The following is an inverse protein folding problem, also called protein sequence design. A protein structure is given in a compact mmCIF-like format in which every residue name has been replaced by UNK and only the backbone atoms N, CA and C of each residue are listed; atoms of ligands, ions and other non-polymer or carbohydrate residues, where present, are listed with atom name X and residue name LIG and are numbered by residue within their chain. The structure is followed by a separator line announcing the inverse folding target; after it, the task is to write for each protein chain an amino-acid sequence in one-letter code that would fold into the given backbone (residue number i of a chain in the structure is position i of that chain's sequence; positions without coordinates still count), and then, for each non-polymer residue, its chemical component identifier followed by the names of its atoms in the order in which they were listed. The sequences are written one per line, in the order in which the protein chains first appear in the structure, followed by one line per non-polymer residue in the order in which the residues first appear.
data_IF_817982168312
#
_entry.id   IF_817982168312
#
_cell.length_a   1.000
_cell.length_b   1.000
_cell.length_c   1.000
_cell.angle_alpha   90.00
_cell.angle_beta   90.00
_cell.angle_gamma   90.00
#
_symmetry.space_group_name_H-M   'P 1'
#
loop_
_entity.id
_entity.type
_entity.pdbx_description
1 polymer ?
#
# COMPACT_ATOMS: atom_id res chain seq x y z
N UNK A 1 -12.43 23.32 -15.74
CA UNK A 1 -11.43 23.05 -16.57
C UNK A 1 -10.31 23.43 -15.64
N UNK A 2 -8.71 23.05 -15.29
CA UNK A 2 -8.17 23.21 -14.88
C UNK A 2 -6.98 23.35 -15.73
N UNK A 3 -6.05 24.54 -15.48
CA UNK A 3 -4.64 24.39 -16.59
C UNK A 3 -3.45 24.45 -15.93
N UNK A 4 -2.52 24.19 -15.80
CA UNK A 4 -1.12 24.36 -15.72
C UNK A 4 -0.02 24.70 -16.46
N UNK A 5 1.14 25.14 -16.28
CA UNK A 5 2.13 25.36 -16.83
C UNK A 5 3.60 24.95 -16.24
N UNK A 6 4.43 24.12 -16.44
CA UNK A 6 5.00 23.54 -15.72
C UNK A 6 6.43 23.81 -16.80
N UNK A 7 8.14 24.00 -16.67
CA UNK A 7 9.03 23.97 -17.21
C UNK A 7 9.74 22.61 -17.30
N UNK A 8 9.53 21.45 -16.89
CA UNK A 8 9.60 20.27 -16.88
C UNK A 8 8.36 19.12 -16.36
N UNK A 9 8.26 18.51 -17.64
CA UNK A 9 7.28 17.08 -16.83
C UNK A 9 7.59 15.99 -16.36
N UNK A 10 7.41 15.40 -15.33
CA UNK A 10 7.38 13.86 -14.98
C UNK A 10 7.12 12.97 -15.52
N UNK A 11 7.15 12.58 -16.08
CA UNK A 11 6.09 11.21 -16.12
C UNK A 11 6.40 9.50 -15.33
N UNK A 12 6.00 10.27 -14.33
CA UNK A 12 6.26 8.76 -13.07
C UNK A 12 4.67 8.10 -12.91
N UNK A 13 4.22 7.58 -13.83
CA UNK A 13 2.74 7.15 -13.88
C UNK A 13 2.95 5.21 -13.71
N UNK A 14 3.91 5.34 -13.75
CA UNK A 14 3.82 3.47 -13.38
C UNK A 14 3.39 2.40 -14.90
N UNK A 15 2.41 1.78 -14.42
CA UNK A 15 1.80 0.91 -15.70
C UNK A 15 1.09 1.61 -16.37
N UNK A 16 0.90 2.59 -16.09
CA UNK A 16 0.34 3.93 -17.00
C UNK A 16 1.61 5.05 -17.92
N UNK A 17 3.05 4.72 -17.99
CA UNK A 17 4.30 5.36 -18.14
C UNK A 17 3.66 5.61 -19.77
N UNK A 18 3.13 4.49 -20.58
CA UNK A 18 3.80 4.39 -22.13
C UNK A 18 2.16 5.55 -22.62
N UNK A 19 0.95 5.05 -22.00
CA UNK A 19 -0.08 5.66 -22.33
C UNK A 19 -0.03 7.25 -22.15
N UNK A 20 0.81 7.98 -20.93
CA UNK A 20 0.65 9.14 -20.85
C UNK A 20 1.92 9.44 -21.96
N UNK A 21 2.59 8.74 -22.34
CA UNK A 21 3.83 9.11 -23.48
C UNK A 21 3.26 9.38 -24.51
N UNK A 22 1.99 8.50 -24.72
CA UNK A 22 1.55 8.60 -26.63
C UNK A 22 0.51 10.35 -26.61
N UNK A 23 -0.02 10.29 -25.25
CA UNK A 23 -0.23 11.79 -25.36
C UNK A 23 0.91 13.26 -25.22
N UNK A 24 2.14 12.90 -24.49
CA UNK A 24 3.22 13.70 -24.33
C UNK A 24 3.66 13.97 -25.78
N UNK A 25 3.85 12.75 -26.19
CA UNK A 25 4.92 12.43 -27.87
C UNK A 25 6.15 12.51 -27.42
N UNK A 26 6.96 12.07 -26.03
CA UNK A 26 7.96 11.99 -25.71
C UNK A 26 9.12 11.09 -27.03
N UNK A 27 10.30 10.80 -27.43
CA UNK A 27 10.87 10.15 -27.76
C UNK A 27 11.59 9.04 -26.98
N UNK A 28 10.97 7.43 -26.65
CA UNK A 28 11.81 7.03 -26.13
C UNK A 28 12.35 5.31 -26.54
N UNK A 29 13.38 5.03 -25.87
CA UNK A 29 14.07 4.22 -26.62
C UNK A 29 12.89 2.32 -25.83
N UNK A 30 12.53 2.72 -24.94
CA UNK A 30 11.87 1.38 -24.22
C UNK A 30 10.41 1.91 -24.22
N UNK A 31 9.91 0.54 -23.56
CA UNK A 31 8.27 0.68 -23.55
C UNK A 31 8.27 -0.57 -22.11
N UNK A 32 7.06 -0.50 -21.77
CA UNK A 32 6.55 -1.23 -20.10
C UNK A 32 5.74 -2.38 -20.69
N UNK A 33 5.81 -3.88 -20.45
CA UNK A 33 4.91 -4.95 -20.37
C UNK A 33 4.47 -5.33 -18.88
N UNK A 34 3.14 -5.75 -19.02
CA UNK A 34 2.95 -5.90 -18.03
C UNK A 34 2.96 -7.29 -17.30
N UNK A 35 3.37 -7.60 -15.99
CA UNK A 35 3.05 -8.90 -15.25
C UNK A 35 2.15 -8.56 -14.03
N UNK A 36 1.17 -8.99 -13.69
CA UNK A 36 0.11 -9.15 -12.87
C UNK A 36 0.91 -9.70 -11.67
N UNK A 37 0.78 -9.99 -10.72
CA UNK A 37 0.79 -10.45 -9.39
C UNK A 37 -0.41 -10.23 -8.28
N UNK A 38 -0.50 -11.47 -7.53
CA UNK A 38 -1.72 -11.12 -6.54
C UNK A 38 -1.22 -12.04 -5.33
N UNK A 39 -2.08 -11.84 -4.39
CA UNK A 39 -1.82 -11.72 -3.17
C UNK A 39 -3.26 -11.97 -2.13
N UNK A 40 -3.31 -13.30 -1.54
CA UNK A 40 -4.21 -13.51 -0.63
C UNK A 40 -3.88 -13.36 0.59
N UNK A 41 -4.86 -12.73 1.89
CA UNK A 41 -4.67 -12.61 3.36
C UNK A 41 -5.70 -13.48 3.78
N UNK A 42 -5.34 -14.38 4.60
CA UNK A 42 -6.01 -15.30 5.25
C UNK A 42 -6.07 -15.18 7.00
N UNK A 43 -6.29 -15.72 7.54
CA UNK A 43 -6.42 -16.41 9.09
C UNK A 43 -4.56 -16.13 9.18
N UNK A 44 -4.15 -16.11 10.71
CA UNK A 44 -3.02 -16.77 11.07
C UNK A 44 -2.62 -17.96 10.46
N UNK A 45 -1.75 -18.10 9.96
CA UNK A 45 -1.64 -19.91 9.60
C UNK A 45 -0.39 -20.07 10.68
N UNK A 46 0.31 -19.40 11.39
CA UNK A 46 1.16 -20.14 12.22
C UNK A 46 1.92 -18.83 13.28
N UNK A 47 2.37 -19.29 14.59
CA UNK A 47 3.02 -18.18 14.95
C UNK A 47 4.17 -17.94 14.44
N UNK A 48 4.73 -18.61 13.67
CA UNK A 48 6.05 -17.98 13.36
C UNK A 48 5.98 -16.82 12.78
N UNK A 49 7.17 -15.30 13.57
CA UNK A 49 6.94 -14.04 12.54
C UNK A 49 7.92 -14.07 11.45
N UNK A 50 8.41 -15.09 11.13
CA UNK A 50 9.52 -14.97 9.74
C UNK A 50 8.79 -14.99 8.38
N UNK A 51 9.16 -14.62 7.40
CA UNK A 51 8.87 -14.88 6.36
C UNK A 51 9.09 -16.28 5.65
N UNK A 52 7.65 -17.10 5.59
CA UNK A 52 8.18 -18.28 4.60
C UNK A 52 8.27 -18.59 3.37
N UNK A 53 9.18 -18.74 2.93
CA UNK A 53 9.88 -19.10 1.59
C UNK A 53 9.08 -20.70 0.58
N UNK A 54 8.54 -20.35 0.04
CA UNK A 54 8.22 -21.91 -0.83
C UNK A 54 8.10 -21.72 -2.25
N UNK A 55 8.86 -23.15 -2.94
CA UNK A 55 8.56 -22.94 -4.65
C UNK A 55 6.80 -23.58 -4.72
N UNK A 56 6.17 -23.20 -5.66
CA UNK A 56 5.28 -23.73 -6.04
C UNK A 56 5.92 -24.60 -7.24
N UNK A 57 4.99 -25.75 -7.78
CA UNK A 57 5.32 -26.77 -8.60
C UNK A 57 5.93 -26.35 -9.75
N UNK A 58 5.51 -24.73 -10.42
CA UNK A 58 6.90 -24.76 -11.04
C UNK A 58 7.87 -24.19 -11.21
N UNK A 59 8.31 -24.33 -9.45
CA UNK A 59 9.71 -24.06 -8.91
C UNK A 59 10.00 -22.31 -9.05
N UNK A 60 8.53 -21.47 -8.91
CA UNK A 60 9.22 -20.23 -8.78
C UNK A 60 8.94 -19.76 -6.96
N UNK A 61 9.05 -18.92 -6.49
CA UNK A 61 8.98 -18.49 -5.13
C UNK A 61 7.56 -17.61 -4.92
N UNK A 62 7.15 -18.45 -3.73
CA UNK A 62 6.10 -17.47 -3.35
C UNK A 62 6.56 -17.74 -1.40
N UNK A 63 5.13 -17.09 -1.23
CA UNK A 63 5.97 -16.16 0.11
C UNK A 63 4.29 -16.70 0.94
N UNK A 64 4.84 -16.81 2.62
CA UNK A 64 3.58 -16.45 3.33
C UNK A 64 4.15 -15.80 4.66
N UNK A 65 3.80 -14.34 4.44
CA UNK A 65 4.22 -13.36 5.28
C UNK A 65 3.46 -12.69 5.96
N UNK A 66 3.73 -12.78 7.83
CA UNK A 66 2.93 -12.45 8.37
C UNK A 66 2.23 -11.44 8.26
N UNK A 67 1.10 -10.94 8.96
CA UNK A 67 0.46 -9.55 8.82
C UNK A 67 -0.29 -9.40 10.03
N UNK A 68 0.18 -9.30 11.27
CA UNK A 68 0.00 -8.69 12.19
C UNK A 68 -0.61 -10.39 13.00
N UNK A 69 -2.14 -9.83 12.58
CA UNK A 69 -3.59 -11.33 13.36
C UNK A 69 -3.42 -12.09 11.91
N UNK A 70 -3.01 -11.91 10.89
CA UNK A 70 -3.42 -12.56 9.41
C UNK A 70 -1.91 -13.13 8.83
N UNK A 71 -1.87 -13.93 7.78
CA UNK A 71 -1.34 -14.44 7.05
C UNK A 71 -1.32 -13.50 5.56
N UNK A 72 -0.55 -13.39 4.57
CA UNK A 72 -0.41 -12.82 3.30
C UNK A 72 0.49 -14.21 2.77
N UNK A 73 -0.19 -14.44 1.99
CA UNK A 73 0.35 -15.73 0.75
C UNK A 73 0.49 -14.90 -0.58
N UNK A 74 1.03 -15.01 -1.49
CA UNK A 74 2.03 -14.54 -2.73
C UNK A 74 3.25 -14.43 -2.69
N UNK A 75 3.54 -14.43 -4.31
CA UNK A 75 2.74 -14.01 -5.47
C UNK A 75 2.55 -14.13 -6.48
N UNK A 76 1.81 -14.54 -7.39
CA UNK A 76 1.50 -15.17 -8.82
C UNK A 76 2.64 -14.06 -9.87
N UNK A 77 2.58 -14.82 -10.78
CA UNK A 77 3.09 -14.01 -11.94
C UNK A 77 2.69 -14.26 -13.42
N UNK A 78 1.72 -13.51 -13.81
CA UNK A 78 0.87 -13.74 -15.16
C UNK A 78 1.12 -12.65 -16.33
N UNK A 79 1.34 -12.95 -17.05
CA UNK A 79 1.33 -12.04 -18.44
C UNK A 79 -0.03 -11.36 -18.36
N UNK A 80 -0.15 -10.03 -18.83
CA UNK A 80 -1.64 -9.14 -18.95
C UNK A 80 -0.72 -7.89 -19.89
N UNK A 81 -1.75 -7.96 -20.74
CA UNK A 81 -1.95 -6.95 -21.97
C UNK A 81 -2.73 -5.51 -21.10
N UNK A 82 -2.78 -5.35 -20.18
CA UNK A 82 -3.50 -4.30 -19.90
C UNK A 82 -3.14 -3.98 -18.40
N UNK A 83 -3.06 -2.54 -17.57
CA UNK A 83 -2.90 -2.23 -16.26
C UNK A 83 -3.51 -2.61 -15.33
N UNK A 84 -5.38 -2.66 -15.87
CA UNK A 84 -6.13 -2.85 -15.08
C UNK A 84 -6.20 -3.79 -15.20
N UNK A 85 -6.01 -4.64 -13.51
CA UNK A 85 -6.32 -6.26 -13.28
C UNK A 85 -7.12 -6.43 -11.60
N UNK A 86 -7.78 -7.63 -12.25
CA UNK A 86 -8.51 -8.05 -10.32
C UNK A 86 -7.94 -9.58 -10.48
N UNK A 87 -8.03 -10.25 -8.91
CA UNK A 87 -7.52 -11.44 -8.72
C UNK A 87 -8.97 -12.03 -9.35
N UNK A 88 -8.46 -13.05 -10.01
CA UNK A 88 -9.76 -14.37 -10.57
C UNK A 88 -9.51 -14.92 -9.84
N UNK A 89 -10.68 -16.38 -9.93
CA UNK A 89 -10.84 -17.47 -9.29
C UNK A 89 -9.57 -18.50 -9.67
N UNK A 90 -9.37 -18.33 -10.56
CA UNK A 90 -8.31 -19.04 -11.42
C UNK A 90 -6.76 -18.80 -10.51
N UNK A 91 -6.89 -17.35 -9.74
CA UNK A 91 -5.21 -16.75 -9.21
C UNK A 91 -5.77 -17.74 -7.83
N UNK A 92 -6.67 -17.56 -6.79
CA UNK A 92 -6.90 -18.22 -5.97
C UNK A 92 -6.81 -19.87 -5.90
N UNK A 93 -7.28 -20.33 -6.62
CA UNK A 93 -7.06 -21.68 -6.84
C UNK A 93 -6.13 -21.70 -6.80
N UNK A 94 -4.99 -21.55 -7.38
CA UNK A 94 -3.80 -21.93 -7.93
C UNK A 94 -2.73 -21.61 -6.56
N UNK A 95 -3.27 -20.75 -6.11
CA UNK A 95 -2.24 -19.88 -4.20
C UNK A 95 -2.56 -20.61 -3.43
N UNK A 96 -4.23 -21.21 -3.38
CA UNK A 96 -4.43 -22.15 -2.25
C UNK A 96 -3.95 -23.15 -2.63
N UNK A 97 -4.14 -23.88 -3.61
CA UNK A 97 -3.80 -25.33 -4.00
C UNK A 97 -2.04 -25.54 -3.70
N UNK A 98 -1.12 -24.26 -3.64
CA UNK A 98 -0.24 -24.32 -3.51
C UNK A 98 0.33 -24.22 -2.15
N UNK A 99 -0.32 -23.71 -1.83
CA UNK A 99 0.16 -23.41 -0.07
C UNK A 99 -0.05 -24.62 1.04
N UNK A 100 -1.30 -25.27 0.60
CA UNK A 100 -2.31 -26.38 1.00
C UNK A 100 -0.80 -27.76 0.73
N UNK A 101 -0.49 -27.95 -0.64
CA UNK A 101 0.90 -28.25 -0.72
C UNK A 101 1.95 -28.80 -0.02
N UNK A 102 2.46 -27.08 0.73
CA UNK A 102 3.62 -27.18 1.65
C UNK A 102 3.36 -26.65 3.11
N UNK A 103 2.12 -26.43 2.96
CA UNK A 103 2.03 -26.88 4.71
C UNK A 103 1.31 -27.62 5.43
N UNK A 104 1.42 -28.42 6.69
CA UNK A 104 0.59 -28.82 7.19
C UNK A 104 -0.30 -28.61 7.86
N UNK A 105 -1.39 -27.98 7.53
CA UNK A 105 -2.47 -27.15 8.38
C UNK A 105 -3.12 -28.53 8.36
N UNK A 106 -3.79 -28.34 9.76
CA UNK A 106 -5.36 -28.80 10.35
C UNK A 106 -6.42 -29.40 9.57
N UNK A 107 -6.22 -28.48 8.77
CA UNK A 107 -7.40 -28.55 7.61
C UNK A 107 -7.18 -27.87 6.82
N UNK A 108 -7.14 -28.20 5.29
CA UNK A 108 -7.31 -26.97 3.96
C UNK A 108 -7.85 -25.52 3.83
N UNK A 109 -6.63 -24.73 3.56
CA UNK A 109 -7.84 -23.26 3.66
C UNK A 109 -8.29 -23.48 2.58
N UNK A 110 -9.60 -22.90 2.06
CA UNK A 110 -10.55 -22.74 0.98
C UNK A 110 -11.06 -21.27 0.68
N UNK A 111 -11.79 -21.05 -0.31
CA UNK A 111 -11.97 -19.64 -0.60
C UNK A 111 -13.02 -18.64 0.20
N UNK A 112 -13.43 -19.78 1.50
CA UNK A 112 -14.08 -18.99 2.53
C UNK A 112 -13.18 -18.08 3.50
N UNK A 113 -12.13 -19.17 3.67
CA UNK A 113 -11.08 -18.39 4.74
C UNK A 113 -10.13 -16.80 3.77
N UNK A 114 -10.36 -16.48 2.75
CA UNK A 114 -9.97 -15.87 2.12
C UNK A 114 -10.73 -14.39 2.55
N UNK A 115 -9.54 -13.62 3.56
CA UNK A 115 -10.51 -12.41 3.80
C UNK A 115 -10.36 -11.10 2.73
N UNK A 116 -9.29 -11.15 2.40
CA UNK A 116 -8.97 -9.86 1.40
C UNK A 116 -7.88 -10.53 -0.02
N UNK A 117 -8.49 -10.00 -0.74
CA UNK A 117 -7.14 -10.20 -2.17
C UNK A 117 -6.52 -8.65 -2.91
N UNK A 118 -5.75 -9.26 -3.02
CA UNK A 118 -4.26 -7.97 -3.20
C UNK A 118 -4.06 -8.06 -4.94
N UNK A 119 -4.29 -7.36 -5.89
CA UNK A 119 -3.97 -7.52 -7.49
C UNK A 119 -2.86 -5.94 -7.51
N UNK A 120 -1.97 -6.45 -8.46
CA UNK A 120 -1.71 -4.69 -8.96
C UNK A 120 -0.44 -5.99 -9.98
N UNK A 121 -0.21 -4.41 -11.33
CA UNK A 121 0.99 -5.23 -12.37
C UNK A 121 2.04 -4.46 -12.30
N UNK A 122 2.94 -5.48 -12.51
CA UNK A 122 4.53 -4.52 -12.43
C UNK A 122 5.03 -3.92 -14.04
N UNK A 123 5.04 -2.87 -14.05
CA UNK A 123 5.38 -2.65 -15.31
C UNK A 123 7.06 -2.87 -15.49
N UNK A 124 7.43 -3.58 -16.67
CA UNK A 124 8.63 -4.34 -16.71
C UNK A 124 8.98 -3.75 -17.83
N UNK A 125 10.16 -3.08 -17.89
CA UNK A 125 10.97 -2.63 -18.87
C UNK A 125 11.47 -3.24 -19.83
N UNK A 126 11.02 -2.87 -21.16
CA UNK A 126 11.79 -3.45 -22.83
C UNK A 126 12.12 -2.47 -23.47
N UNK A 127 12.98 -2.92 -24.21
CA UNK A 127 13.58 -2.08 -25.38
C UNK A 127 12.18 -2.43 -26.38
N UNK A 128 12.21 -1.10 -27.57
CA UNK A 128 10.82 -1.01 -28.58
C UNK A 128 11.32 -1.46 -29.70
N UNK A 129 12.83 -1.71 -29.92
CA UNK A 129 13.46 -2.15 -30.44
C UNK A 129 13.84 -3.75 -30.76
N UNK A 130 12.89 -4.70 -30.89
CA UNK A 130 13.54 -6.20 -30.56
C UNK A 130 12.36 -6.67 -31.22
N UNK A 131 13.06 -8.20 -32.05
CA UNK A 131 11.61 -9.11 -33.03
C UNK A 131 10.83 -9.38 -31.71
N UNK A 132 9.72 -10.15 -32.79
CA UNK A 132 9.00 -10.66 -32.08
C UNK A 132 9.32 -11.55 -30.58
N UNK A 133 8.46 -10.88 -29.52
CA UNK A 133 8.61 -11.28 -28.43
C UNK A 133 7.74 -12.54 -27.88
N UNK A 134 6.77 -13.14 -28.72
CA UNK A 134 5.70 -13.60 -27.82
C UNK A 134 6.69 -15.25 -27.67
N UNK A 135 7.93 -15.12 -27.69
CA UNK A 135 9.02 -16.39 -26.94
C UNK A 135 9.68 -15.65 -25.84
N UNK A 136 9.95 -14.19 -25.35
CA UNK A 136 10.19 -14.21 -24.02
C UNK A 136 9.80 -14.69 -23.15
N UNK A 137 10.99 -15.52 -22.45
CA UNK A 137 10.60 -15.82 -20.55
C UNK A 137 10.58 -14.62 -20.01
N UNK A 138 9.18 -14.04 -19.57
CA UNK A 138 8.82 -12.46 -19.04
C UNK A 138 8.73 -12.99 -17.59
N UNK A 139 9.24 -14.14 -17.22
CA UNK A 139 9.89 -13.93 -15.80
C UNK A 139 11.43 -14.22 -15.49
N UNK A 140 12.03 -13.92 -16.97
CA UNK A 140 13.87 -13.13 -16.76
C UNK A 140 13.77 -11.74 -17.22
N UNK A 141 12.86 -11.28 -17.28
CA UNK A 141 12.79 -9.46 -18.06
C UNK A 141 13.79 -8.52 -16.77
N UNK A 142 14.04 -7.89 -17.15
CA UNK A 142 15.18 -7.03 -16.19
C UNK A 142 13.69 -6.33 -15.58
N UNK A 143 13.98 -6.40 -13.95
CA UNK A 143 13.51 -5.68 -13.25
C UNK A 143 13.82 -4.28 -12.96
N UNK A 144 15.15 -3.98 -13.47
CA UNK A 144 15.25 -2.79 -13.84
C UNK A 144 14.55 -1.30 -14.15
N UNK A 145 14.88 -0.19 -13.34
CA UNK A 145 14.29 0.91 -14.25
C UNK A 145 14.96 1.69 -15.40
N UNK A 146 14.13 2.63 -15.98
CA UNK A 146 15.48 2.99 -16.87
C UNK A 146 14.74 4.50 -16.75
N UNK A 147 15.49 5.75 -16.90
CA UNK A 147 15.11 7.38 -16.91
C UNK A 147 15.54 7.89 -18.43
N UNK A 148 14.44 8.21 -19.24
CA UNK A 148 14.47 8.93 -20.34
C UNK A 148 14.14 10.23 -20.51
N UNK A 149 15.08 10.94 -21.19
CA UNK A 149 14.57 12.41 -20.97
C UNK A 149 14.61 12.62 -22.41
N UNK A 150 13.53 13.49 -23.18
CA UNK A 150 13.49 14.15 -24.11
C UNK A 150 13.70 15.42 -23.90
N UNK A 151 14.71 16.41 -24.39
CA UNK A 151 14.89 17.59 -23.84
C UNK A 151 14.03 18.70 -25.19
N UNK A 152 14.06 18.09 -26.70
CA UNK A 152 13.31 18.82 -27.17
C UNK A 152 11.81 19.49 -26.32
N UNK A 153 11.17 18.51 -25.45
CA UNK A 153 9.96 18.47 -25.24
C UNK A 153 9.83 19.11 -23.69
N UNK A 154 11.01 19.00 -22.83
CA UNK A 154 10.84 18.89 -21.98
C UNK A 154 10.32 18.01 -20.57
N UNK A 155 10.54 16.40 -21.22
CA UNK A 155 9.61 15.29 -20.61
C UNK A 155 10.87 14.56 -19.63
N UNK A 156 10.99 13.79 -18.88
CA UNK A 156 11.38 12.81 -18.28
C UNK A 156 10.33 11.79 -17.97
N UNK A 157 10.64 10.59 -18.60
CA UNK A 157 10.33 9.52 -18.09
C UNK A 157 10.51 8.41 -17.15
N UNK A 158 9.99 7.67 -16.26
CA UNK A 158 10.40 6.75 -15.54
C UNK A 158 9.64 5.43 -15.81
N UNK A 159 10.29 4.66 -16.30
CA UNK A 159 9.91 3.49 -17.02
C UNK A 159 10.45 2.33 -15.52
N UNK A 160 9.56 1.46 -15.20
CA UNK A 160 9.75 0.40 -14.26
C UNK A 160 10.01 0.81 -13.20
N UNK A 161 10.97 0.40 -12.10
CA UNK A 161 11.57 0.78 -10.65
C UNK A 161 10.79 -0.47 -9.65
N UNK A 162 11.78 -0.53 -8.44
CA UNK A 162 11.18 -1.17 -7.41
C UNK A 162 10.93 -0.71 -6.03
N UNK A 163 9.83 -0.38 -5.30
CA UNK A 163 10.33 -0.17 -4.21
C UNK A 163 11.13 0.33 -3.78
N UNK A 164 11.95 -0.85 -3.43
CA UNK A 164 12.88 -1.08 -2.59
C UNK A 164 13.90 0.24 -3.32
N UNK A 165 14.03 0.31 -4.28
CA UNK A 165 14.91 1.64 -5.21
C UNK A 165 14.59 2.81 -5.17
N UNK A 166 13.43 3.57 -4.57
CA UNK A 166 12.71 4.44 -4.97
C UNK A 166 13.58 5.62 -4.91
N UNK A 167 14.56 5.69 -3.85
CA UNK A 167 15.30 6.57 -3.41
C UNK A 167 16.43 6.88 -4.63
N UNK A 168 17.35 5.61 -5.16
CA UNK A 168 17.71 6.28 -6.00
C UNK A 168 17.35 6.76 -7.45
N UNK A 169 16.26 6.05 -7.60
CA UNK A 169 15.52 6.73 -8.87
C UNK A 169 14.92 8.17 -8.75
N UNK A 170 14.67 8.17 -7.46
CA UNK A 170 14.49 9.96 -7.01
C UNK A 170 15.44 10.63 -7.71
N UNK A 171 17.21 10.43 -6.62
CA UNK A 171 18.13 11.03 -7.34
C UNK A 171 18.14 11.15 -9.14
N UNK A 172 17.74 9.89 -9.50
CA UNK A 172 18.16 10.51 -10.83
C UNK A 172 17.31 10.69 -11.79
N UNK A 173 16.07 10.97 -10.90
CA UNK A 173 14.81 12.02 -11.57
C UNK A 173 15.23 13.41 -11.52
N UNK A 174 16.11 13.72 -10.32
CA UNK A 174 16.32 14.96 -10.04
C UNK A 174 17.66 15.59 -10.92
N UNK A 175 18.65 14.50 -11.26
CA UNK A 175 19.65 14.49 -12.35
C UNK A 175 18.98 14.68 -13.48
N UNK A 176 18.34 14.74 -13.99
CA UNK A 176 17.94 14.43 -15.13
C UNK A 176 16.75 15.73 -15.22
N UNK A 177 16.28 16.61 -14.27
CA UNK A 177 15.44 17.85 -13.87
C UNK A 177 16.29 18.52 -14.21
N UNK A 178 17.93 18.82 -13.47
CA UNK A 178 18.79 19.83 -13.74
C UNK A 178 19.21 19.51 -15.35
N UNK A 179 19.66 18.44 -15.81
CA UNK A 179 19.82 18.45 -17.01
C UNK A 179 19.44 18.97 -18.11
N UNK A 180 17.83 19.22 -17.67
CA UNK A 180 17.02 19.88 -18.63
C UNK A 180 16.85 21.52 -17.98
N UNK A 181 17.81 21.68 -17.69
CA UNK A 181 18.40 23.01 -16.98
C UNK A 181 17.21 24.03 -15.93
N UNK A 182 16.36 23.11 -14.85
CA UNK A 182 15.76 23.85 -13.89
C UNK A 182 16.79 23.40 -12.43
N UNK A 183 17.46 24.22 -12.20
CA UNK A 183 18.10 23.86 -10.75
C UNK A 183 17.33 23.55 -9.75
N UNK A 184 17.84 22.38 -8.75
CA UNK A 184 17.58 22.28 -7.77
C UNK A 184 17.87 22.70 -6.40
N UNK A 185 17.51 22.67 -5.34
CA UNK A 185 17.93 23.49 -3.90
C UNK A 185 18.82 22.17 -3.63
N UNK A 186 19.79 22.38 -3.51
CA UNK A 186 20.83 21.16 -2.64
C UNK A 186 20.34 20.71 -1.52
N UNK A 187 20.62 19.05 -1.27
CA UNK A 187 20.03 17.91 -0.70
C UNK A 187 21.07 18.43 0.88
N UNK A 188 20.02 18.65 1.65
CA UNK A 188 20.03 18.90 3.33
C UNK A 188 20.43 17.85 4.05
N UNK A 189 20.34 16.67 3.28
CA UNK A 189 20.53 15.38 3.76
C UNK A 189 19.19 14.87 4.61
N UNK A 190 18.05 15.89 4.49
CA UNK A 190 17.34 15.22 5.49
C UNK A 190 16.27 14.01 5.35
N UNK A 191 16.42 13.32 6.47
CA UNK A 191 15.81 12.09 6.52
C UNK A 191 14.11 12.28 6.81
N UNK A 192 13.77 11.79 6.09
CA UNK A 192 11.99 11.62 6.07
C UNK A 192 11.87 9.92 6.55
N UNK A 193 12.74 9.53 7.09
CA UNK A 193 11.93 8.32 7.57
C UNK A 193 12.02 8.07 9.64
N UNK A 194 12.61 6.50 10.02
CA UNK A 194 12.00 6.82 11.15
C UNK A 194 13.18 8.15 11.84
N UNK A 195 12.30 8.52 12.94
CA UNK A 195 12.93 10.12 13.61
C UNK A 195 14.20 9.41 14.32
N UNK A 196 15.08 10.36 15.00
CA UNK A 196 16.40 10.02 15.63
C UNK A 196 15.86 9.19 17.33
N UNK A 197 17.22 8.22 17.83
CA UNK A 197 16.69 7.68 18.71
C UNK A 197 16.09 8.53 19.90
N UNK A 198 16.78 9.95 20.12
CA UNK A 198 16.61 10.39 21.35
C UNK A 198 15.28 10.71 21.30
N UNK A 199 14.31 11.53 20.09
CA UNK A 199 13.16 11.47 19.62
C UNK A 199 12.45 10.17 20.19
N UNK A 200 12.66 9.22 19.87
CA UNK A 200 11.74 7.49 20.03
C UNK A 200 11.85 7.95 21.72
N UNK A 201 13.16 7.94 22.68
CA UNK A 201 12.86 7.39 23.71
C UNK A 201 12.37 8.76 24.76
N UNK A 202 12.17 9.93 23.66
CA UNK A 202 11.28 10.85 24.69
C UNK A 202 9.53 10.76 24.65
N UNK A 203 9.35 9.89 23.25
CA UNK A 203 7.86 9.58 22.97
C UNK A 203 7.32 8.44 23.75
N UNK A 204 8.51 7.10 23.92
CA UNK A 204 7.97 6.50 25.03
C UNK A 204 8.20 6.32 26.56
N UNK A 205 8.86 7.72 26.87
CA UNK A 205 9.06 8.50 27.81
C UNK A 205 7.21 8.90 28.27
N UNK A 206 7.08 9.53 27.40
CA UNK A 206 6.13 9.92 27.95
C UNK A 206 4.28 9.08 27.71
N UNK A 207 4.50 8.35 26.53
CA UNK A 207 3.52 7.16 26.70
C UNK A 207 3.61 6.50 27.58
N UNK A 208 5.04 6.01 28.49
CA UNK A 208 4.58 5.54 29.84
C UNK A 208 4.10 6.18 31.20
N UNK A 209 4.73 7.56 31.03
CA UNK A 209 4.06 8.57 32.24
C UNK A 209 2.53 8.27 32.50
N UNK A 210 1.47 8.51 30.70
CA UNK A 210 0.45 9.09 30.95
C UNK A 210 -0.44 7.08 30.93
N UNK A 211 0.43 6.90 31.28
CA UNK A 211 0.25 4.66 30.72
C UNK A 211 -0.83 4.26 29.74
N UNK A 212 -0.19 4.95 28.56
CA UNK A 212 -0.77 4.62 27.20
C UNK A 212 -1.45 3.18 27.19
N UNK A 213 -0.52 2.11 27.13
CA UNK A 213 -0.78 0.76 26.74
C UNK A 213 -1.51 0.44 28.15
N UNK A 214 -2.17 1.18 28.73
CA UNK A 214 -2.97 0.66 30.19
C UNK A 214 -4.73 0.95 29.86
N UNK A 215 -4.51 1.76 28.52
CA UNK A 215 -5.66 1.85 27.89
C UNK A 215 -6.71 0.99 27.31
N UNK A 216 -5.76 -0.25 26.73
CA UNK A 216 -6.61 -1.28 26.15
C UNK A 216 -6.09 -2.75 26.51
N UNK A 217 -6.67 -3.14 27.07
CA UNK A 217 -7.09 -4.50 27.27
C UNK A 217 -7.34 -5.90 26.44
N UNK A 218 -6.54 -5.57 25.38
CA UNK A 218 -7.18 -6.93 24.08
C UNK A 218 -5.98 -8.08 24.58
N UNK A 219 -6.24 -9.12 24.04
CA UNK A 219 -4.69 -10.18 23.60
C UNK A 219 -4.76 -10.50 22.73
N UNK A 220 -3.39 -10.48 22.66
CA UNK A 220 -2.41 -10.87 21.45
C UNK A 220 -2.42 -9.27 20.21
N UNK A 221 -2.87 -8.18 20.98
CA UNK A 221 -2.12 -6.93 20.28
C UNK A 221 -0.77 -6.18 20.24
N UNK A 222 -0.20 -5.52 19.96
CA UNK A 222 0.74 -4.68 20.14
C UNK A 222 0.13 -3.76 20.87
N UNK A 223 1.53 -2.94 21.86
CA UNK A 223 1.28 -2.05 22.96
C UNK A 223 0.95 -0.65 22.08
N UNK A 224 0.14 0.19 22.12
CA UNK A 224 -0.37 1.61 22.29
C UNK A 224 1.03 2.17 21.72
N UNK A 225 1.89 1.99 22.37
CA UNK A 225 2.75 2.81 22.62
C UNK A 225 3.80 2.98 21.38
N UNK A 226 4.36 1.31 20.87
CA UNK A 226 4.70 0.99 19.77
C UNK A 226 4.21 0.93 18.79
N UNK A 227 2.81 0.61 18.53
CA UNK A 227 1.74 1.12 17.14
C UNK A 227 1.97 2.43 17.19
N UNK A 228 1.71 3.43 17.87
CA UNK A 228 1.91 4.63 17.53
C UNK A 228 2.91 5.38 17.18
N UNK A 229 4.16 4.66 17.40
CA UNK A 229 5.34 4.88 17.43
C UNK A 229 5.83 4.45 15.57
N UNK A 230 5.21 3.13 15.62
CA UNK A 230 5.97 2.69 14.53
C UNK A 230 4.91 2.93 13.09
N UNK A 231 4.36 3.53 13.73
CA UNK A 231 3.21 4.20 12.45
C UNK A 231 3.36 5.66 12.12
N UNK A 232 3.27 6.56 12.88
CA UNK A 232 3.28 7.85 12.98
C UNK A 232 4.17 8.99 13.43
N UNK A 233 5.59 8.16 13.43
CA UNK A 233 6.66 9.05 14.44
C UNK A 233 6.62 9.97 14.95
N UNK A 234 7.46 10.48 14.79
CA UNK A 234 7.25 12.02 15.35
C UNK A 234 5.52 12.78 15.42
N UNK A 235 4.48 12.57 14.42
CA UNK A 235 3.52 12.73 14.51
C UNK A 235 2.35 12.10 15.81
N UNK A 236 3.07 11.27 16.62
CA UNK A 236 2.60 10.30 17.45
C UNK A 236 2.49 11.33 18.63
N UNK A 237 3.25 11.86 18.94
CA UNK A 237 3.15 12.73 20.12
C UNK A 237 1.57 14.08 19.47
N UNK A 238 1.20 14.16 18.93
CA UNK A 238 0.10 15.12 18.99
C UNK A 238 -1.30 13.83 19.42
N UNK A 239 -0.86 12.45 19.07
CA UNK A 239 -1.28 11.65 19.31
C UNK A 239 -1.60 11.38 20.75
N UNK A 240 -0.32 11.25 21.72
CA UNK A 240 -0.57 11.60 23.15
C UNK A 240 -1.51 12.71 23.80
N UNK A 241 -0.93 13.79 23.05
CA UNK A 241 -1.58 15.18 23.43
C UNK A 241 -3.09 14.98 23.44
N UNK A 242 -3.52 14.72 22.03
CA UNK A 242 -5.00 13.99 22.00
C UNK A 242 -5.60 13.06 23.41
N UNK A 243 -5.08 12.42 23.29
CA UNK A 243 -5.47 10.80 24.47
C UNK A 243 -5.79 11.42 25.52
N UNK A 244 -4.57 12.58 26.17
CA UNK A 244 -4.65 12.98 27.64
C UNK A 244 -6.00 14.33 27.33
N UNK A 245 -6.25 14.77 26.65
CA UNK A 245 -7.46 15.10 26.47
C UNK A 245 -8.89 15.00 26.37
N UNK A 246 -8.80 14.04 25.98
CA UNK A 246 -9.77 13.29 25.57
C UNK A 246 -9.49 11.69 25.71
N UNK A 247 -9.75 10.54 27.20
CA UNK A 247 -9.30 9.58 26.82
C UNK A 247 -9.71 8.40 25.64
N UNK A 248 -10.98 8.67 25.46
CA UNK A 248 -12.18 7.72 24.36
C UNK A 248 -10.91 7.86 22.96
N UNK A 249 -10.40 8.63 22.72
CA UNK A 249 -9.40 9.11 21.73
C UNK A 249 -8.59 8.17 21.30
N UNK A 250 -8.28 6.85 22.99
CA UNK A 250 -7.34 5.98 22.91
C UNK A 250 -8.31 4.62 22.32
N UNK A 251 -9.55 4.52 21.93
CA UNK A 251 -10.14 3.58 22.04
C UNK A 251 -9.86 2.93 20.76
N UNK A 252 -10.53 2.17 19.99
CA UNK A 252 -10.57 1.50 18.46
C UNK A 252 -11.94 1.73 18.31
N UNK A 253 -12.08 2.66 16.88
CA UNK A 253 -12.98 3.06 15.88
C UNK A 253 -14.44 1.98 15.87
N UNK A 254 -13.37 0.67 15.34
CA UNK A 254 -13.88 -0.62 15.10
C UNK A 254 -13.25 -1.45 16.16
N UNK A 255 -14.27 -2.70 17.02
CA UNK A 255 -13.62 -3.73 17.43
C UNK A 255 -12.88 -4.64 17.50
N UNK A 256 -13.37 -4.79 15.64
CA UNK A 256 -11.93 -6.08 15.71
C UNK A 256 -10.83 -4.85 14.58
N UNK A 257 -11.12 -3.84 14.24
CA UNK A 257 -9.99 -3.26 12.92
C UNK A 257 -8.57 -3.16 14.17
N UNK A 258 -8.39 -3.29 14.80
CA UNK A 258 -7.10 -2.29 16.07
C UNK A 258 -6.98 -1.40 15.84
N UNK A 259 -8.02 -0.57 15.27
CA UNK A 259 -7.70 0.87 14.81
C UNK A 259 -8.37 1.91 15.40
N UNK A 260 -7.47 2.97 16.19
CA UNK A 260 -7.67 3.86 17.43
C UNK A 260 -8.44 5.52 16.29
N UNK A 261 -9.50 5.58 17.35
CA UNK A 261 -10.02 6.83 16.93
C UNK A 261 -9.06 8.04 16.74
N UNK A 262 -7.95 8.53 17.87
CA UNK A 262 -6.72 9.08 16.73
C UNK A 262 -6.61 9.12 15.85
N UNK A 263 -5.84 7.72 15.29
CA UNK A 263 -5.69 7.75 14.12
C UNK A 263 -6.15 7.92 13.00
N UNK A 264 -7.44 8.03 13.16
CA UNK A 264 -8.24 8.57 12.22
C UNK A 264 -9.00 9.99 11.70
N UNK A 265 -8.70 10.45 13.25
CA UNK A 265 -8.40 12.17 13.22
C UNK A 265 -7.43 12.67 12.51
N UNK A 266 -5.87 12.10 13.09
CA UNK A 266 -4.85 12.08 12.35
C UNK A 266 -5.03 12.63 10.75
N UNK A 267 -5.53 11.17 10.47
CA UNK A 267 -5.51 10.84 9.04
C UNK A 267 -6.66 11.53 7.99
N UNK A 268 -7.89 12.28 8.76
CA UNK A 268 -8.69 13.38 8.73
C UNK A 268 -8.21 14.14 8.11
N UNK A 269 -7.23 15.17 8.78
CA UNK A 269 -6.71 16.53 8.84
C UNK A 269 -5.56 16.35 7.96
N UNK A 270 -4.73 15.22 7.56
CA UNK A 270 -4.04 15.51 6.84
C UNK A 270 -3.02 14.24 5.67
N UNK A 271 -3.89 13.28 5.53
CA UNK A 271 -3.70 12.20 4.55
C UNK A 271 -4.59 12.37 3.24
N UNK A 272 -5.02 13.29 2.97
CA UNK A 272 -5.69 13.72 2.12
C UNK A 272 -7.07 12.78 1.43
N UNK A 273 -7.50 12.07 2.58
CA UNK A 273 -9.39 11.07 2.50
C UNK A 273 -9.87 11.70 1.48
N UNK A 274 -10.05 11.64 0.50
CA UNK A 274 -11.32 11.52 -0.83
C UNK A 274 -12.28 10.54 -0.89
N UNK A 275 -12.12 9.44 -0.44
CA UNK A 275 -13.08 8.45 -0.80
C UNK A 275 -12.72 7.42 0.70
N UNK A 276 -13.59 7.12 1.03
CA UNK A 276 -13.60 5.72 2.09
C UNK A 276 -13.22 4.58 1.95
N UNK A 277 -12.41 4.49 0.57
CA UNK A 277 -11.68 3.44 0.29
C UNK A 277 -10.24 3.85 0.52
N UNK A 278 -10.14 5.01 0.58
CA UNK A 278 -8.53 5.73 0.99
C UNK A 278 -7.92 5.20 1.87
N UNK A 279 -9.49 5.71 3.38
CA UNK A 279 -8.96 5.65 4.50
C UNK A 279 -9.09 3.72 5.10
N UNK A 280 -10.01 2.89 4.55
CA UNK A 280 -10.78 1.48 4.94
C UNK A 280 -9.14 0.79 4.13
N UNK A 281 -8.71 0.88 3.26
CA UNK A 281 -7.95 -0.02 2.54
C UNK A 281 -6.58 0.77 2.08
N UNK A 282 -6.32 1.85 2.03
CA UNK A 282 -4.83 2.67 1.86
C UNK A 282 -4.28 2.73 3.10
N UNK A 283 -5.07 3.70 4.34
CA UNK A 283 -4.61 4.09 5.31
C UNK A 283 -4.25 3.18 6.66
N UNK A 284 -5.56 2.58 6.93
CA UNK A 284 -6.02 1.69 7.96
C UNK A 284 -5.72 0.22 7.64
N UNK A 285 -5.75 0.29 6.52
CA UNK A 285 -6.03 -1.70 5.86
C UNK A 285 -7.04 -2.17 6.42
N UNK A 286 -7.52 -1.58 7.17
CA UNK A 286 -9.63 -2.29 8.02
C UNK A 286 -9.76 -3.51 7.02
N UNK A 287 -10.32 -3.20 5.86
CA UNK A 287 -11.11 -3.83 4.68
C UNK A 287 -9.82 -5.32 4.18
N UNK A 288 -8.28 -5.37 4.53
CA UNK A 288 -7.44 -6.03 4.32
C UNK A 288 -7.38 -7.40 5.53
N UNK A 289 -8.21 -7.14 6.72
CA UNK A 289 -7.86 -7.70 7.64
C UNK A 289 -9.04 -8.05 8.82
N UNK A 290 -10.37 -7.71 8.02
CA UNK A 290 -11.63 -7.56 8.48
C UNK A 290 -12.51 -8.32 7.36
N UNK A 291 -13.13 -9.23 7.60
CA UNK A 291 -14.37 -9.37 6.50
C UNK A 291 -15.04 -8.13 5.97
N UNK A 292 -15.65 -7.85 4.29
CA UNK A 292 -15.97 -7.21 4.22
C UNK A 292 -17.39 -7.07 5.32
N UNK A 293 -17.87 -8.41 5.31
CA UNK A 293 -19.14 -8.47 5.87
C UNK A 293 -19.44 -7.77 7.23
N UNK A 294 -18.42 -7.94 8.28
CA UNK A 294 -18.09 -7.38 9.75
C UNK A 294 -17.73 -5.83 9.52
N UNK A 295 -17.24 -5.55 8.26
CA UNK A 295 -17.00 -3.82 8.01
C UNK A 295 -18.45 -3.31 7.82
N UNK A 296 -19.57 -3.86 7.41
CA UNK A 296 -20.59 -3.28 6.81
C UNK A 296 -21.52 -3.46 8.15
N UNK A 297 -21.36 -4.28 9.14
CA UNK A 297 -22.21 -3.91 10.12
C UNK A 297 -21.52 -3.50 11.35
N UNK A 298 -20.26 -2.97 11.35
CA UNK A 298 -19.71 -2.33 12.12
C UNK A 298 -20.28 -0.64 12.82
N UNK A 299 -20.58 -0.31 14.07
CA UNK A 299 -20.73 0.25 14.41
C UNK A 299 -20.11 2.08 14.54
N UNK A 300 -18.81 1.47 14.16
CA UNK A 300 -17.59 2.31 13.91
C UNK A 300 -17.63 2.68 12.63
N UNK A 301 -18.60 2.14 11.57
CA UNK A 301 -17.92 2.58 10.00
C UNK A 301 -18.90 4.30 9.74
N UNK A 302 -19.81 4.92 10.44
CA UNK A 302 -20.61 5.35 10.45
C UNK A 302 -19.69 6.98 10.82
N UNK A 303 -19.54 6.70 12.12
CA UNK A 303 -18.25 7.61 13.17
C UNK A 303 -17.52 7.67 12.35
N UNK A 304 -16.74 6.94 11.26
CA UNK A 304 -15.40 6.72 10.56
C UNK A 304 -16.23 7.80 9.62
N UNK A 305 -16.91 7.52 8.76
CA UNK A 305 -17.58 8.41 7.53
C UNK A 305 -17.53 9.96 7.98
N UNK A 306 -18.35 9.87 9.23
CA UNK A 306 -18.44 11.50 10.02
C UNK A 306 -17.27 12.21 10.26
N UNK A 307 -16.25 11.67 10.85
CA UNK A 307 -15.18 12.24 11.18
C UNK A 307 -14.44 12.43 9.80
N UNK A 308 -14.48 11.64 8.67
CA UNK A 308 -13.50 11.45 7.58
C UNK A 308 -14.40 13.09 6.64
N UNK A 309 -15.97 13.13 6.53
CA UNK A 309 -16.69 13.45 5.51
C UNK A 309 -17.92 14.43 5.97
N UNK A 310 -17.87 14.98 7.28
CA UNK A 310 -19.01 15.31 7.84
C UNK A 310 -20.12 14.88 7.49
N UNK A 311 -20.71 16.07 6.49
CA UNK A 311 -22.15 16.43 6.09
C UNK A 311 -22.36 15.54 4.82
N UNK A 312 -21.32 15.13 4.16
CA UNK A 312 -20.77 13.94 3.17
C UNK A 312 -21.17 12.59 3.49
N UNK A 313 -20.75 12.19 4.95
CA UNK A 313 -20.91 10.96 5.53
C UNK A 313 -21.72 9.55 4.30
N UNK A 314 -23.07 9.97 4.15
CA UNK A 314 -24.22 8.89 3.96
C UNK A 314 -23.65 9.06 2.21
N UNK A 315 -23.55 9.76 1.85
CA UNK A 315 -23.23 10.53 0.15
C UNK A 315 -21.70 9.26 0.07
N UNK A 316 -20.86 9.33 0.83
CA UNK A 316 -19.41 8.91 0.71
C UNK A 316 -19.86 7.03 1.24
N UNK A 317 -20.16 6.74 2.09
CA UNK A 317 -20.78 5.07 2.66
C UNK A 317 -21.80 4.55 1.21
N UNK A 318 -22.63 5.18 0.42
CA UNK A 318 -23.50 4.36 -1.00
C UNK A 318 -22.27 4.79 -2.27
N UNK A 319 -21.13 5.94 -2.18
CA UNK A 319 -20.51 5.76 -3.18
C UNK A 319 -19.38 4.16 -3.21
N UNK A 320 -19.32 4.07 -1.92
CA UNK A 320 -18.32 2.55 -1.50
C UNK A 320 -19.10 1.23 -1.64
N UNK A 321 -20.36 1.36 -0.37
CA UNK A 321 -21.23 0.32 -0.82
C UNK A 321 -22.18 0.10 -1.70
N UNK A 322 -22.27 0.66 -2.88
CA UNK A 322 -23.58 1.13 -3.47
C UNK A 322 -24.93 1.40 -2.51
N UNK A 323 -24.94 1.51 -1.43
CA UNK A 323 -26.32 1.35 -0.56
C UNK A 323 -25.68 2.03 1.08
N UNK A 324 -26.42 2.27 1.61
CA UNK A 324 -26.56 3.20 3.03
C UNK A 324 -26.40 1.50 3.60
N UNK A 325 -25.32 1.00 4.66
CA UNK A 325 -24.86 -0.49 5.65
C UNK A 325 -26.08 -0.61 5.91
N UNK A 326 -26.91 -1.77 6.38
CA UNK A 326 -28.14 -1.47 7.67
C UNK A 326 -27.42 -1.69 9.04
N UNK A 327 -27.84 -1.38 9.99
CA UNK A 327 -27.23 -1.03 11.35
C UNK A 327 -26.28 0.40 11.18
N UNK A 328 -25.56 0.78 10.06
CA UNK A 328 -24.97 2.14 10.28
C UNK A 328 -26.20 3.17 10.98
#
# INVERSE_FOLDING_TARGET
ELSCRARVIINAAGPFADALNEDLGPRTDHRIVFSKGIHLVVPRLTANERVLAFFDDTGRLFYVIPMGRRSVIGTTDTRVDTPYTRVTDEDRDFLLTQINARLDLERPLTVDDVIADRSGVRPLVVKREGGDQTQVDWTKLSRKHEIEIDKPRQVVTVFGGKLTDCLNVGEEVADAVEKLGVPLEEDTGTWYGEPAAATRAEFYRQARLMKLDDLRHKPNVEPLSDRLWRRYGRRAFQMLDAIRRDPSMGEDIMKNADYLRVELHLAAGTEMVTKLEDFLRRRSKITQVIPEHDVRTSEGLREAAEILFGERADEKLVEYFGAIPAGS
#
